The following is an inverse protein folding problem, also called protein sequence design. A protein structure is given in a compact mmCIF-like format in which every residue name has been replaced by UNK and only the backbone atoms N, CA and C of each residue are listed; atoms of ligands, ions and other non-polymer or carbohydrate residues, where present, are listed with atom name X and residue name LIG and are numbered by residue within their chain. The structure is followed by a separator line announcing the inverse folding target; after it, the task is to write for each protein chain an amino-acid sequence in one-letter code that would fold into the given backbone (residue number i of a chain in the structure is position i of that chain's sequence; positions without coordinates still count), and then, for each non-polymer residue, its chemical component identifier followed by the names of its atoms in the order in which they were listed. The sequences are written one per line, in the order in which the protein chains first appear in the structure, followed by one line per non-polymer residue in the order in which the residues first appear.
data_IF_417926207937
#
_entry.id   IF_417926207937
#
_cell.length_a   1.000
_cell.length_b   1.000
_cell.length_c   1.000
_cell.angle_alpha   90.00
_cell.angle_beta   90.00
_cell.angle_gamma   90.00
#
_symmetry.space_group_name_H-M   'P 1'
#
loop_
_entity.id
_entity.type
_entity.pdbx_description
1 polymer ?
#
# COMPACT_ATOMS: atom_id res chain seq x y z
N UNK A 1 12.76 15.42 -9.83
CA UNK A 1 13.50 16.58 -9.78
C UNK A 1 14.79 17.06 -10.73
N UNK A 2 15.20 16.44 -11.16
CA UNK A 2 15.90 16.61 -11.94
C UNK A 2 15.62 17.54 -13.07
N UNK A 3 13.97 16.59 -13.67
CA UNK A 3 13.29 17.89 -14.97
C UNK A 3 13.20 19.05 -14.56
N UNK A 4 12.83 19.33 -13.08
CA UNK A 4 12.14 20.72 -12.72
C UNK A 4 13.54 21.37 -12.40
N UNK A 5 15.00 20.77 -12.54
CA UNK A 5 16.23 21.44 -12.03
C UNK A 5 16.85 21.87 -13.42
N UNK A 6 16.47 21.30 -14.92
CA UNK A 6 17.13 21.37 -15.92
C UNK A 6 15.83 22.48 -17.22
N UNK A 7 14.92 22.31 -16.55
CA UNK A 7 13.32 23.11 -17.10
C UNK A 7 13.28 24.34 -16.82
N UNK A 8 13.18 25.56 -17.09
CA UNK A 8 12.81 27.22 -16.65
C UNK A 8 11.40 27.09 -16.66
N UNK A 9 10.55 26.69 -17.72
CA UNK A 9 9.22 26.11 -17.40
C UNK A 9 8.65 25.25 -16.10
N UNK A 10 9.60 24.50 -15.87
CA UNK A 10 8.86 23.91 -14.26
C UNK A 10 9.53 24.29 -13.44
N UNK A 11 10.48 25.35 -13.02
CA UNK A 11 10.76 26.18 -12.18
C UNK A 11 10.10 27.10 -12.04
N UNK A 12 9.65 28.00 -12.80
CA UNK A 12 8.63 28.91 -12.90
C UNK A 12 7.18 28.21 -12.54
N UNK A 13 6.79 27.30 -12.87
CA UNK A 13 5.51 26.75 -12.20
C UNK A 13 5.89 26.11 -10.60
N UNK A 14 7.11 25.92 -10.49
CA UNK A 14 7.21 25.66 -9.44
C UNK A 14 7.97 26.59 -8.38
N UNK A 15 7.96 27.99 -9.02
CA UNK A 15 8.20 28.92 -7.82
C UNK A 15 9.19 29.43 -7.37
N UNK A 16 10.75 28.08 -8.63
CA UNK A 16 11.80 28.22 -8.02
C UNK A 16 12.67 29.18 -9.06
N UNK A 17 13.24 30.49 -8.69
CA UNK A 17 14.21 30.97 -9.25
C UNK A 17 15.20 30.59 -9.77
N UNK A 18 15.54 31.08 -10.74
CA UNK A 18 16.66 30.18 -11.77
C UNK A 18 18.42 30.34 -10.75
N UNK A 19 18.57 30.87 -9.69
CA UNK A 19 19.60 31.28 -8.82
C UNK A 19 19.71 29.88 -7.68
N UNK A 20 17.99 29.64 -7.38
CA UNK A 20 18.19 28.74 -6.18
C UNK A 20 17.80 27.48 -6.41
N UNK A 21 18.20 26.70 -5.04
CA UNK A 21 18.47 25.41 -5.14
C UNK A 21 17.20 24.93 -5.40
N UNK A 22 17.12 23.73 -6.57
CA UNK A 22 15.81 22.78 -6.29
C UNK A 22 16.08 21.51 -4.98
N UNK A 23 14.70 21.90 -4.22
CA UNK A 23 14.93 20.90 -3.47
C UNK A 23 15.26 19.09 -4.08
N UNK A 24 16.07 18.30 -2.98
CA UNK A 24 16.22 17.26 -4.05
C UNK A 24 15.06 16.13 -3.62
N UNK A 25 14.96 14.49 -4.02
CA UNK A 25 13.59 13.78 -3.54
C UNK A 25 13.63 13.23 -2.32
N UNK A 26 14.92 13.52 -1.58
CA UNK A 26 14.71 13.09 -0.28
C UNK A 26 13.84 14.37 0.61
N UNK A 27 14.36 15.47 0.17
CA UNK A 27 13.41 16.30 1.03
C UNK A 27 11.82 16.36 0.46
N UNK A 28 11.64 16.26 -0.47
CA UNK A 28 10.55 16.24 -0.81
C UNK A 28 9.69 14.83 -0.40
N UNK A 29 9.99 13.71 -0.17
CA UNK A 29 9.51 12.59 0.21
C UNK A 29 9.74 12.78 1.50
N UNK A 30 10.42 13.11 2.10
CA UNK A 30 10.24 13.67 4.16
C UNK A 30 8.85 15.05 3.99
N UNK A 31 8.78 15.85 3.30
CA UNK A 31 7.53 16.61 2.93
C UNK A 31 6.62 15.58 2.84
N UNK A 32 5.85 14.88 1.68
CA UNK A 32 5.69 14.50 2.16
C UNK A 32 4.75 13.34 2.66
N UNK A 33 5.93 12.39 3.67
CA UNK A 33 5.70 11.70 5.13
C UNK A 33 5.39 12.71 5.95
N UNK A 34 5.90 13.63 6.04
CA UNK A 34 5.22 14.84 6.99
C UNK A 34 3.99 15.33 6.68
N UNK A 35 3.45 16.01 5.88
CA UNK A 35 2.15 16.51 5.56
C UNK A 35 0.89 14.87 6.23
N UNK A 36 1.36 13.84 5.78
CA UNK A 36 0.34 12.63 5.54
C UNK A 36 -1.05 12.25 4.42
N UNK A 37 -1.59 11.58 5.24
CA UNK A 37 -2.52 11.41 4.11
C UNK A 37 -3.77 12.30 4.13
N UNK A 38 -3.88 12.76 5.48
CA UNK A 38 -5.19 13.78 5.77
C UNK A 38 -5.31 15.06 4.79
N UNK A 39 -3.65 15.59 4.95
CA UNK A 39 -3.22 16.77 4.60
C UNK A 39 -4.09 16.73 2.69
N UNK A 40 -3.23 15.49 2.45
CA UNK A 40 -3.57 15.32 1.00
C UNK A 40 -4.64 15.10 0.52
N UNK A 41 -5.20 14.72 1.22
CA UNK A 41 -7.04 14.06 1.24
C UNK A 41 -7.73 15.68 1.51
N UNK A 42 -7.57 16.66 2.05
CA UNK A 42 -7.90 17.65 2.11
C UNK A 42 -7.96 18.65 1.30
N UNK A 43 -6.59 18.57 0.75
CA UNK A 43 -6.11 19.57 -0.42
C UNK A 43 -7.22 18.66 -1.73
N UNK A 44 -7.48 17.74 -1.90
CA UNK A 44 -8.30 17.17 -2.62
C UNK A 44 -9.55 17.38 -2.97
N UNK A 45 -9.91 17.68 -1.46
CA UNK A 45 -11.70 18.32 -0.99
C UNK A 45 -11.17 19.40 -1.94
N UNK A 46 -10.99 20.08 -1.36
CA UNK A 46 -10.59 21.57 -1.31
C UNK A 46 -10.26 21.49 -2.67
N UNK A 47 -10.14 21.07 -3.61
CA UNK A 47 -10.10 21.27 -5.40
C UNK A 47 -11.08 20.70 -6.18
N UNK A 48 -11.81 19.71 -5.29
CA UNK A 48 -13.14 19.56 -5.78
C UNK A 48 -14.25 20.11 -5.67
N UNK A 49 -14.23 20.54 -4.74
CA UNK A 49 -15.27 22.27 -4.38
C UNK A 49 -15.19 23.53 -4.62
N UNK A 50 -13.80 23.75 -5.06
CA UNK A 50 -13.78 24.98 -6.01
C UNK A 50 -14.04 24.47 -7.26
N UNK A 51 -13.44 23.68 -7.76
CA UNK A 51 -13.96 22.90 -9.87
C UNK A 51 -15.72 22.95 -9.49
N UNK A 52 -16.66 22.19 -8.61
CA UNK A 52 -18.03 22.87 -8.14
C UNK A 52 -18.40 23.73 -8.50
N UNK A 53 -17.98 25.26 -7.48
CA UNK A 53 -18.06 26.30 -7.30
C UNK A 53 -17.74 27.20 -8.52
N UNK A 54 -16.90 27.18 -9.25
CA UNK A 54 -16.47 27.36 -10.64
C UNK A 54 -16.89 26.54 -11.80
N UNK A 55 -18.48 26.23 -11.12
CA UNK A 55 -19.32 25.45 -12.40
C UNK A 55 -18.03 24.56 -13.67
N UNK A 56 -16.92 24.41 -13.48
CA UNK A 56 -16.00 23.46 -14.16
C UNK A 56 -16.58 21.81 -14.18
N UNK A 57 -16.99 21.57 -12.61
CA UNK A 57 -17.31 20.20 -12.26
C UNK A 57 -18.88 20.22 -12.09
N UNK A 58 -19.38 18.92 -12.67
CA UNK A 58 -20.78 18.58 -12.63
C UNK A 58 -21.55 17.42 -11.89
N UNK A 59 -21.23 16.97 -10.81
CA UNK A 59 -21.23 15.63 -10.10
C UNK A 59 -22.53 15.07 -10.51
N UNK A 60 -23.12 14.11 -11.48
CA UNK A 60 -24.30 13.64 -11.84
C UNK A 60 -24.01 12.03 -11.08
N UNK A 61 -23.39 11.00 -11.86
CA UNK A 61 -22.74 9.84 -11.79
C UNK A 61 -21.84 9.27 -11.11
N UNK A 62 -21.40 8.28 -10.70
CA UNK A 62 -20.31 7.48 -10.18
C UNK A 62 -20.11 6.27 -10.44
N UNK A 63 -19.04 6.08 -10.46
CA UNK A 63 -18.46 4.45 -10.54
C UNK A 63 -17.59 4.14 -9.92
N UNK A 64 -17.41 3.04 -9.13
CA UNK A 64 -16.81 2.21 -8.08
C UNK A 64 -16.51 1.21 -8.13
N UNK A 65 -14.76 0.99 -8.55
CA UNK A 65 -14.07 -0.18 -8.05
C UNK A 65 -12.95 -0.21 -7.02
N UNK A 66 -11.92 -1.40 -6.91
CA UNK A 66 -11.24 -1.79 -5.95
C UNK A 66 -9.91 -1.93 -6.71
N UNK A 67 -9.05 -1.85 -6.17
CA UNK A 67 -7.61 -1.84 -6.77
C UNK A 67 -6.57 -1.82 -6.01
N UNK A 68 -5.36 -3.10 -6.23
CA UNK A 68 -4.72 -3.28 -5.33
C UNK A 68 -3.57 -1.54 -5.64
N UNK A 69 -2.81 -1.28 -4.76
CA UNK A 69 -1.61 -0.96 -4.46
C UNK A 69 -0.81 -1.17 -4.15
N UNK A 70 0.32 -1.77 -5.18
CA UNK A 70 1.57 -2.97 -4.30
C UNK A 70 2.21 -1.85 -3.70
N UNK A 71 2.82 -2.52 -2.60
CA UNK A 71 4.04 -2.06 -1.38
C UNK A 71 5.28 -2.76 -2.51
N UNK A 72 6.10 -1.61 -2.10
CA UNK A 72 7.59 -1.92 -2.41
C UNK A 72 8.34 -2.93 -1.70
N UNK A 73 7.82 -4.28 -2.25
CA UNK A 73 8.23 -5.26 -1.46
C UNK A 73 8.90 -6.32 -2.53
N UNK A 74 10.04 -7.12 -2.32
CA UNK A 74 10.25 -8.18 -2.96
C UNK A 74 9.31 -9.41 -2.75
N UNK A 75 9.25 -10.32 -3.60
CA UNK A 75 8.22 -11.72 -3.60
C UNK A 75 8.64 -12.28 -2.24
N UNK A 76 7.84 -12.37 -1.79
CA UNK A 76 8.18 -12.88 -0.11
C UNK A 76 8.30 -14.14 -0.07
N UNK A 77 9.24 -14.44 -0.15
CA UNK A 77 9.45 -16.43 0.01
C UNK A 77 9.94 -15.98 1.93
N UNK A 78 9.71 -17.39 2.60
CA UNK A 78 10.14 -17.61 3.75
C UNK A 78 11.29 -17.24 3.82
N UNK A 79 12.41 -18.16 3.14
CA UNK A 79 13.69 -17.94 2.86
C UNK A 79 14.38 -16.39 2.58
N UNK A 80 13.99 -15.79 2.03
CA UNK A 80 13.94 -14.38 1.82
C UNK A 80 13.59 -13.36 3.23
N UNK A 81 12.59 -13.55 3.54
CA UNK A 81 11.99 -12.97 5.12
C UNK A 81 13.53 -13.41 5.78
N UNK A 82 13.55 -14.66 6.23
CA UNK A 82 14.87 -15.33 7.62
C UNK A 82 16.08 -14.13 7.19
N UNK A 83 16.54 -14.41 5.73
CA UNK A 83 17.40 -13.81 5.51
C UNK A 83 17.59 -11.98 5.56
N UNK A 84 16.34 -11.33 5.55
CA UNK A 84 15.74 -10.43 5.41
C UNK A 84 16.23 -9.59 7.43
N UNK A 85 15.65 -11.06 7.67
CA UNK A 85 15.61 -10.54 9.44
C UNK A 85 16.56 -10.36 9.95
N UNK A 86 17.72 -11.70 9.38
CA UNK A 86 19.17 -12.11 10.47
C UNK A 86 20.17 -10.87 10.17
N UNK A 87 19.96 -9.91 8.64
CA UNK A 87 20.54 -8.72 8.20
C UNK A 87 20.22 -7.63 8.81
N UNK A 88 19.06 -7.78 9.51
CA UNK A 88 18.37 -6.12 9.69
C UNK A 88 19.01 -6.33 11.59
N UNK A 89 18.31 -7.17 12.28
CA UNK A 89 19.10 -7.29 13.50
C UNK A 89 20.55 -7.30 13.40
N UNK A 90 21.29 -7.95 12.58
CA UNK A 90 22.79 -7.87 12.82
C UNK A 90 23.31 -6.40 12.80
N UNK A 91 22.55 -5.30 11.96
CA UNK A 91 22.66 -4.33 11.50
C UNK A 91 21.72 -3.07 12.51
N UNK A 92 20.70 -3.43 13.06
CA UNK A 92 20.64 -2.71 14.13
C UNK A 92 20.98 -3.01 15.32
N UNK A 93 21.67 -4.12 15.91
CA UNK A 93 22.01 -4.76 16.81
C UNK A 93 23.68 -3.35 16.62
N UNK A 94 24.18 -3.52 15.69
CA UNK A 94 25.70 -2.36 15.57
C UNK A 94 25.13 -1.45 16.07
N UNK A 95 24.61 -0.76 15.56
CA UNK A 95 24.08 0.59 15.64
C UNK A 95 23.61 0.78 17.12
N UNK A 96 23.22 -0.39 17.73
CA UNK A 96 22.94 0.15 19.64
C UNK A 96 23.97 -0.65 20.12
N UNK A 97 25.07 -0.94 19.73
CA UNK A 97 26.48 -1.77 20.34
C UNK A 97 27.17 -0.33 20.18
N UNK A 98 27.16 0.63 19.05
CA UNK A 98 27.99 1.86 18.75
C UNK A 98 27.44 2.87 19.76
N UNK A 99 26.59 2.62 20.42
CA UNK A 99 25.59 3.86 21.52
C UNK A 99 26.01 3.29 23.00
N UNK A 100 25.96 1.92 22.89
CA UNK A 100 25.93 1.62 24.41
C UNK A 100 27.17 0.97 25.25
N UNK A 101 27.89 0.53 23.95
CA UNK A 101 29.23 -0.04 24.06
C UNK A 101 29.77 -1.65 23.77
N UNK A 102 30.55 -2.16 22.90
CA UNK A 102 30.51 -3.48 22.37
C UNK A 102 30.79 -4.29 23.26
N UNK A 103 31.03 -3.62 24.08
CA UNK A 103 31.11 -4.99 25.76
C UNK A 103 29.71 -5.47 26.34
N UNK A 104 28.54 -4.86 25.54
CA UNK A 104 27.12 -5.10 26.02
C UNK A 104 26.75 -6.43 25.57
N UNK A 105 27.27 -6.71 24.34
CA UNK A 105 27.11 -8.03 23.91
C UNK A 105 27.69 -8.27 22.06
N UNK A 106 27.10 -9.28 22.01
CA UNK A 106 27.09 -9.12 20.17
C UNK A 106 25.67 -9.86 19.54
N UNK A 107 25.38 -9.53 18.20
CA UNK A 107 24.87 -10.06 17.63
C UNK A 107 25.26 -10.87 16.33
N UNK A 108 25.21 -11.84 16.00
CA UNK A 108 26.47 -12.32 15.23
C UNK A 108 25.38 -11.89 13.52
N UNK A 109 26.01 -11.11 12.46
CA UNK A 109 25.49 -11.93 11.34
C UNK A 109 25.51 -13.34 10.52
N UNK A 110 24.46 -13.44 10.51
CA UNK A 110 24.07 -15.15 9.88
C UNK A 110 23.90 -15.07 8.35
N UNK A 111 23.51 -13.69 7.99
CA UNK A 111 22.97 -13.54 6.18
C UNK A 111 23.59 -14.04 5.27
N UNK A 112 25.23 -14.05 5.21
CA UNK A 112 25.87 -14.76 4.73
C UNK A 112 25.57 -16.69 4.32
N UNK A 113 25.18 -17.13 6.00
CA UNK A 113 24.89 -18.33 5.86
C UNK A 113 23.73 -19.12 5.15
N UNK A 114 22.10 -17.97 5.54
CA UNK A 114 21.19 -17.88 5.35
C UNK A 114 21.12 -17.71 3.79
N UNK A 115 21.80 -17.01 3.27
CA UNK A 115 22.36 -16.63 1.64
C UNK A 115 22.59 -18.15 1.23
N UNK A 116 23.57 -18.58 1.02
CA UNK A 116 23.55 -20.01 0.55
C UNK A 116 22.62 -20.70 0.96
N UNK A 117 22.12 -20.88 1.96
CA UNK A 117 20.50 -22.07 1.40
C UNK A 117 19.81 -21.58 0.84
N UNK A 118 19.71 -20.06 0.71
CA UNK A 118 18.61 -19.24 -0.31
C UNK A 118 19.27 -19.54 -1.78
N UNK A 119 20.67 -19.64 -1.67
CA UNK A 119 21.00 -19.77 -3.35
C UNK A 119 20.70 -21.02 -3.28
N UNK A 120 21.25 -22.34 -2.71
CA UNK A 120 20.79 -23.32 -2.90
C UNK A 120 19.60 -24.11 -3.31
N UNK A 121 18.78 -23.49 -2.39
CA UNK A 121 17.49 -23.65 -3.19
C UNK A 121 17.20 -22.99 -4.77
N UNK A 122 17.29 -21.92 -4.68
CA UNK A 122 17.13 -21.41 -5.93
C UNK A 122 17.51 -22.65 -7.17
N UNK A 123 18.62 -22.81 -7.39
CA UNK A 123 19.34 -24.20 -7.60
C UNK A 123 18.94 -25.27 -7.73
N UNK A 124 18.29 -26.10 -7.19
CA UNK A 124 16.64 -26.81 -6.72
C UNK A 124 15.38 -26.90 -6.94
N UNK A 125 15.15 -25.35 -7.57
CA UNK A 125 13.84 -25.47 -8.10
C UNK A 125 13.59 -25.88 -9.36
N UNK A 126 14.57 -25.74 -9.87
CA UNK A 126 14.41 -25.75 -11.43
C UNK A 126 13.31 -27.36 -12.44
N UNK A 127 13.33 -28.56 -11.33
CA UNK A 127 12.49 -29.97 -11.68
C UNK A 127 11.41 -29.12 -10.36
N UNK A 128 9.91 -29.43 -10.65
CA UNK A 128 9.11 -29.75 -9.16
C UNK A 128 8.84 -31.17 -8.76
N UNK A 129 9.65 -31.90 -8.25
CA UNK A 129 9.78 -33.31 -7.66
C UNK A 129 9.34 -33.15 -6.23
N UNK A 130 8.81 -34.43 -5.62
CA UNK A 130 8.65 -34.59 -4.67
C UNK A 130 9.84 -34.21 -3.43
N UNK A 131 11.06 -35.04 -3.63
CA UNK A 131 12.03 -34.75 -3.23
C UNK A 131 12.45 -33.34 -2.92
N UNK A 132 12.78 -32.45 -4.17
CA UNK A 132 13.55 -31.09 -4.54
C UNK A 132 12.57 -30.60 -3.62
N UNK A 133 11.23 -30.73 -3.41
CA UNK A 133 10.22 -29.54 -2.39
C UNK A 133 10.59 -29.86 -0.71
N UNK A 134 10.87 -30.92 -0.52
CA UNK A 134 11.21 -31.52 1.01
C UNK A 134 12.79 -30.72 1.20
N UNK A 135 13.03 -30.75 0.42
CA UNK A 135 14.56 -30.23 0.79
C UNK A 135 14.48 -28.72 0.60
N UNK A 136 13.80 -28.11 -0.34
CA UNK A 136 13.45 -26.46 -0.30
C UNK A 136 13.05 -26.29 1.09
N UNK A 137 12.26 -27.39 1.74
CA UNK A 137 11.59 -27.26 3.47
C UNK A 137 12.59 -27.39 4.64
N UNK A 138 13.68 -28.18 3.83
CA UNK A 138 14.78 -28.33 5.19
C UNK A 138 15.50 -27.32 5.16
N UNK A 139 15.67 -26.54 4.24
CA UNK A 139 16.52 -25.54 3.82
C UNK A 139 16.24 -23.75 4.62
N UNK A 140 14.89 -24.18 4.08
CA UNK A 140 13.83 -23.10 4.72
C UNK A 140 13.95 -23.06 6.55
N UNK A 141 13.69 -24.24 6.44
CA UNK A 141 13.87 -24.38 8.41
C UNK A 141 15.26 -24.33 8.71
N UNK A 142 16.26 -24.88 8.20
CA UNK A 142 17.45 -24.38 8.53
C UNK A 142 17.55 -22.76 8.85
N UNK A 143 17.35 -22.07 7.46
CA UNK A 143 17.16 -20.84 7.36
C UNK A 143 16.65 -20.07 9.15
N UNK A 144 15.39 -20.33 9.49
CA UNK A 144 14.49 -20.56 10.63
C UNK A 144 15.08 -20.25 11.84
N UNK A 145 16.12 -21.89 11.74
CA UNK A 145 16.54 -21.80 13.37
C UNK A 145 18.22 -20.69 13.34
N UNK A 146 18.63 -20.71 12.43
CA UNK A 146 19.63 -19.36 12.31
C UNK A 146 19.16 -18.30 12.53
N UNK A 147 17.92 -17.91 12.08
CA UNK A 147 17.09 -16.25 12.43
C UNK A 147 17.05 -16.59 14.26
N UNK A 148 16.15 -17.73 15.04
CA UNK A 148 16.04 -17.57 16.61
C UNK A 148 17.51 -17.29 16.99
N UNK A 149 18.85 -18.25 16.39
CA UNK A 149 19.58 -17.45 17.30
C UNK A 149 20.08 -16.56 17.26
N UNK A 150 20.05 -15.54 16.11
CA UNK A 150 20.17 -14.11 15.95
C UNK A 150 19.08 -13.40 16.95
N UNK A 151 17.92 -13.80 17.07
CA UNK A 151 16.93 -13.47 18.09
C UNK A 151 17.40 -13.35 19.48
N UNK A 152 17.41 -14.88 19.77
CA UNK A 152 17.71 -14.87 21.25
C UNK A 152 19.46 -14.03 21.72
N UNK A 153 19.86 -13.73 20.61
CA UNK A 153 21.73 -12.73 20.99
C UNK A 153 21.13 -11.31 20.72
N UNK A 154 19.84 -11.12 20.21
CA UNK A 154 19.21 -9.71 19.94
C UNK A 154 18.61 -9.17 21.42
N UNK A 155 17.86 -10.00 21.85
CA UNK A 155 16.80 -9.90 22.79
C UNK A 155 18.34 -9.60 24.26
N UNK A 156 19.00 -10.61 24.20
CA UNK A 156 20.01 -10.22 26.04
C UNK A 156 21.04 -9.06 24.96
N UNK A 157 20.73 -8.56 24.02
CA UNK A 157 21.67 -7.54 23.84
C UNK A 157 20.73 -5.96 24.61
N UNK A 158 19.55 -6.65 24.24
CA UNK A 158 18.27 -5.51 24.72
C UNK A 158 18.25 -5.29 25.95
N UNK A 159 18.69 -6.50 26.99
CA UNK A 159 18.29 -6.16 28.31
C UNK A 159 19.51 -5.70 28.98
N UNK A 160 20.69 -5.78 28.48
CA UNK A 160 21.80 -5.21 28.60
C UNK A 160 21.81 -3.78 28.25
N UNK A 161 21.32 -3.19 27.29
CA UNK A 161 21.22 -2.02 26.51
C UNK A 161 20.15 -1.23 27.33
N UNK A 162 19.11 -1.65 28.02
CA UNK A 162 17.79 -1.16 28.69
C UNK A 162 18.82 -1.05 30.52
N UNK A 163 19.43 -1.34 30.79
CA UNK A 163 20.33 -0.71 32.04
C UNK A 163 21.36 0.02 31.90
N UNK A 164 21.87 0.43 30.48
CA UNK A 164 22.94 1.02 30.16
C UNK A 164 22.08 2.78 29.58
N UNK A 165 20.76 2.59 29.45
CA UNK A 165 20.05 3.40 28.62
C UNK A 165 19.76 4.18 30.01
N UNK A 166 21.15 5.75 30.82
CA UNK A 166 20.86 6.49 31.56
C UNK A 166 21.76 7.86 30.99
N UNK A 167 21.30 8.74 31.71
CA UNK A 167 22.32 9.90 31.44
C UNK A 167 22.39 10.86 29.91
N UNK A 168 23.64 11.16 29.80
CA UNK A 168 23.13 12.23 28.41
C UNK A 168 23.04 10.88 27.44
N UNK A 169 22.55 11.29 26.13
CA UNK A 169 22.22 10.34 25.30
C UNK A 169 20.81 9.03 25.43
N UNK A 170 20.47 9.05 26.84
CA UNK A 170 19.21 8.02 26.65
C UNK A 170 18.30 7.71 26.05
N UNK A 171 17.46 8.98 25.50
CA UNK A 171 16.77 9.26 24.39
C UNK A 171 17.07 8.79 23.46
N UNK A 172 18.46 8.87 23.21
CA UNK A 172 19.12 8.42 21.27
C UNK A 172 19.41 6.81 21.85
N UNK A 173 19.64 6.16 22.82
CA UNK A 173 19.83 4.75 22.96
C UNK A 173 18.32 4.03 23.39
N UNK A 174 17.51 4.54 24.11
CA UNK A 174 16.25 4.10 23.99
C UNK A 174 15.52 4.03 22.39
N UNK A 175 15.94 5.17 21.47
CA UNK A 175 15.13 5.27 20.41
C UNK A 175 15.50 3.75 19.28
N UNK A 176 17.16 3.74 19.96
CA UNK A 176 17.83 2.31 19.12
C UNK A 176 17.11 1.02 19.89
N UNK A 177 17.20 0.68 21.38
CA UNK A 177 16.72 -0.39 21.41
C UNK A 177 14.92 -0.72 20.80
N UNK A 178 14.34 0.17 20.87
CA UNK A 178 12.87 0.39 20.42
C UNK A 178 12.90 -0.60 19.61
N UNK A 179 13.74 0.54 18.54
CA UNK A 179 13.67 -0.09 17.12
C UNK A 179 14.12 -1.80 16.41
N UNK A 180 15.18 -1.98 17.22
CA UNK A 180 15.60 -3.70 17.67
C UNK A 180 14.57 -4.47 18.15
N UNK A 181 14.05 -3.87 19.02
CA UNK A 181 12.45 -4.89 19.60
C UNK A 181 11.73 -5.04 18.48
N UNK A 182 11.35 -4.15 17.71
CA UNK A 182 10.26 -4.35 16.11
C UNK A 182 10.54 -5.17 15.36
N UNK A 183 12.10 -5.11 15.01
CA UNK A 183 12.84 -6.34 14.12
C UNK A 183 12.75 -7.37 14.93
N UNK A 184 12.86 -7.48 16.04
CA UNK A 184 13.06 -8.86 16.64
C UNK A 184 11.51 -9.31 17.34
N UNK A 185 10.33 -8.45 17.09
CA UNK A 185 8.97 -8.93 16.73
C UNK A 185 8.94 -9.38 15.55
N UNK A 186 9.04 -8.51 14.51
CA UNK A 186 8.75 -9.06 13.01
C UNK A 186 9.62 -10.34 13.12
N UNK A 187 11.13 -10.78 13.30
CA UNK A 187 11.52 -11.45 12.87
C UNK A 187 10.86 -12.98 13.80
N UNK A 188 10.23 -12.98 15.01
CA UNK A 188 9.77 -14.01 15.76
C UNK A 188 8.68 -14.33 14.45
N UNK A 189 7.58 -13.09 14.51
CA UNK A 189 6.48 -13.92 13.33
C UNK A 189 7.19 -14.96 12.19
N UNK A 190 8.19 -14.15 11.32
CA UNK A 190 8.96 -15.13 10.07
C UNK A 190 9.13 -16.52 10.80
N UNK A 191 9.89 -16.77 11.95
CA UNK A 191 10.39 -18.11 12.34
C UNK A 191 9.00 -18.68 12.76
N UNK A 192 7.80 -18.00 13.27
CA UNK A 192 6.75 -18.86 13.25
C UNK A 192 6.17 -19.53 12.20
N UNK A 193 5.98 -18.39 11.12
CA UNK A 193 5.48 -18.47 9.62
C UNK A 193 6.34 -19.56 8.64
N UNK A 194 7.35 -20.25 9.17
CA UNK A 194 8.32 -21.05 8.89
C UNK A 194 7.92 -22.39 9.72
N UNK A 195 8.10 -22.11 10.99
CA UNK A 195 7.56 -23.66 11.23
C UNK A 195 6.19 -23.77 10.99
N UNK A 196 5.30 -22.89 11.24
CA UNK A 196 4.09 -23.69 10.72
C UNK A 196 3.56 -23.95 9.22
N UNK A 197 4.83 -23.67 8.39
CA UNK A 197 5.20 -23.72 6.58
C UNK A 197 5.45 -25.29 6.72
N UNK A 198 6.35 -25.74 7.77
CA UNK A 198 7.03 -27.24 8.37
C UNK A 198 5.69 -28.35 8.34
N UNK A 199 4.80 -27.55 9.30
CA UNK A 199 3.67 -28.47 9.34
C UNK A 199 2.76 -28.69 8.46
N UNK A 200 2.68 -27.81 7.85
CA UNK A 200 1.51 -28.38 6.03
C UNK A 200 0.71 -27.30 6.67
N UNK A 201 0.40 -26.42 7.93
CA UNK A 201 -0.02 -25.49 8.05
C UNK A 201 -1.00 -24.49 7.38
N UNK A 202 -1.86 -23.79 7.53
CA UNK A 202 -2.51 -22.90 6.44
C UNK A 202 -1.62 -21.10 7.63
N UNK A 203 -1.23 -20.59 6.55
CA UNK A 203 -0.44 -19.04 7.27
C UNK A 203 -2.24 -18.01 7.13
N UNK A 204 -2.62 -17.51 8.01
CA UNK A 204 -3.75 -16.56 7.92
C UNK A 204 -2.38 -15.56 8.72
N UNK A 205 -2.74 -13.90 8.05
CA UNK A 205 -2.23 -12.80 8.45
C UNK A 205 -0.92 -13.04 7.91
N UNK A 206 -0.41 -13.46 7.01
CA UNK A 206 1.29 -13.81 6.57
C UNK A 206 1.98 -12.26 6.68
N UNK A 207 3.02 -11.83 7.23
CA UNK A 207 3.86 -11.12 6.94
C UNK A 207 4.74 -11.26 5.73
N UNK A 208 4.34 -10.28 4.81
CA UNK A 208 5.43 -10.41 3.52
C UNK A 208 6.78 -10.05 3.24
N UNK A 209 7.27 -8.73 4.31
CA UNK A 209 7.86 -7.86 4.70
C UNK A 209 8.29 -7.57 6.05
N UNK A 210 9.91 -7.34 6.49
CA UNK A 210 9.88 -7.23 7.84
C UNK A 210 9.96 -5.29 8.40
N UNK A 211 9.78 -4.71 6.38
CA UNK A 211 10.22 -3.44 6.05
C UNK A 211 8.88 -2.79 6.04
N UNK A 212 7.96 -3.95 5.81
CA UNK A 212 6.72 -3.03 5.56
C UNK A 212 5.70 -4.12 6.04
N UNK A 213 5.08 -4.17 7.42
CA UNK A 213 4.64 -4.78 8.25
C UNK A 213 3.05 -5.05 7.80
N UNK A 214 2.47 -4.14 7.62
CA UNK A 214 1.42 -3.60 7.22
C UNK A 214 1.12 -4.42 5.92
N UNK A 215 1.87 -4.52 4.95
CA UNK A 215 1.87 -5.02 3.65
C UNK A 215 1.23 -6.44 3.97
N UNK A 216 -0.20 -6.59 2.35
CA UNK A 216 -0.79 -8.38 2.71
C UNK A 216 -0.74 -8.74 1.62
N UNK A 217 -0.60 -10.41 1.50
CA UNK A 217 -1.19 -10.78 -0.27
C UNK A 217 -2.61 -10.51 -0.25
N UNK A 218 -2.71 -10.11 -1.24
CA UNK A 218 -3.90 -10.08 -2.05
C UNK A 218 -4.63 -10.99 -3.02
N UNK A 219 -5.19 -11.99 -2.87
CA UNK A 219 -5.57 -12.72 -4.03
C UNK A 219 -6.47 -11.82 -5.17
N UNK A 220 -6.18 -12.27 -6.36
CA UNK A 220 -6.92 -11.40 -7.60
C UNK A 220 -7.34 -12.09 -8.69
N UNK A 221 -7.73 -13.67 -8.48
CA UNK A 221 -8.10 -14.99 -9.35
C UNK A 221 -7.50 -14.82 -10.54
N UNK A 222 -6.80 -13.85 -10.88
CA UNK A 222 -5.93 -13.67 -12.19
C UNK A 222 -5.16 -14.65 -12.77
N UNK A 223 -4.91 -15.53 -14.07
CA UNK A 223 -4.25 -16.49 -14.32
C UNK A 223 -2.89 -15.95 -14.46
N UNK A 224 -1.63 -16.47 -14.29
CA UNK A 224 -0.47 -15.77 -14.06
C UNK A 224 -0.24 -15.03 -13.29
N UNK A 225 -0.90 -14.28 -12.24
CA UNK A 225 -0.61 -13.58 -11.27
C UNK A 225 -1.35 -13.47 -10.30
N UNK A 226 -1.64 -14.60 -9.80
CA UNK A 226 -2.63 -15.18 -8.35
C UNK A 226 -2.76 -14.05 -7.11
N UNK A 227 -1.35 -13.75 -7.16
CA UNK A 227 -1.43 -12.82 -5.68
C UNK A 227 -0.60 -11.55 -5.70
N UNK A 228 -0.93 -10.90 -5.32
CA UNK A 228 -0.15 -9.29 -5.72
C UNK A 228 0.00 -8.71 -4.06
N UNK A 229 0.51 -8.17 -3.64
CA UNK A 229 1.40 -8.45 -2.18
C UNK A 229 1.38 -6.38 -2.09
N UNK A 230 0.53 -5.76 -1.51
CA UNK A 230 0.21 -4.43 -0.60
C UNK A 230 -0.99 -4.28 0.14
N UNK A 231 -2.05 -3.27 -0.73
CA UNK A 231 -2.54 -2.56 0.02
C UNK A 231 -3.98 -2.81 -1.02
N UNK A 232 -5.26 -2.53 -0.29
CA UNK A 232 -6.47 -2.58 -1.41
C UNK A 232 -7.04 -0.97 -1.06
N UNK A 233 -7.42 -0.39 -2.08
CA UNK A 233 -7.98 0.67 -2.49
C UNK A 233 -9.10 0.68 -3.51
N UNK A 234 -10.03 1.81 -2.43
CA UNK A 234 -11.28 1.90 -3.51
C UNK A 234 -11.12 2.61 -4.08
N UNK A 235 -11.45 2.82 -5.86
CA UNK A 235 -11.35 4.34 -5.95
C UNK A 235 -13.11 4.62 -6.60
N UNK A 236 -13.22 5.68 -6.23
CA UNK A 236 -14.55 6.36 -6.37
C UNK A 236 -14.42 7.41 -7.58
N UNK A 237 -14.53 7.25 -9.16
CA UNK A 237 -14.88 8.05 -9.74
C UNK A 237 -16.22 8.85 -10.00
N UNK A 238 -16.35 10.28 -9.72
CA UNK A 238 -17.03 11.14 -10.17
C UNK A 238 -17.63 11.69 -12.02
N UNK A 239 -19.06 11.79 -12.26
CA UNK A 239 -18.58 12.34 -13.46
C UNK A 239 -19.71 12.92 -14.06
N UNK A 240 -19.96 13.79 -14.96
CA UNK A 240 -20.71 14.63 -15.42
C UNK A 240 -21.94 13.91 -15.93
N UNK A 241 -21.65 12.80 -16.57
CA UNK A 241 -22.49 12.02 -17.51
C UNK A 241 -22.29 10.46 -17.01
N UNK A 242 -22.85 9.54 -18.26
CA UNK A 242 -22.41 7.81 -18.42
C UNK A 242 -22.49 7.77 -19.69
N UNK A 243 -21.82 8.78 -20.21
CA UNK A 243 -21.11 8.01 -21.37
C UNK A 243 -20.19 7.79 -22.06
N UNK A 244 -19.82 6.43 -22.59
CA UNK A 244 -18.60 5.88 -22.57
C UNK A 244 -17.53 6.98 -23.25
N UNK A 245 -16.59 6.60 -22.42
CA UNK A 245 -15.03 7.96 -22.07
C UNK A 245 -15.58 8.42 -21.17
N UNK A 246 -16.28 8.51 -20.92
CA UNK A 246 -16.43 9.59 -19.78
C UNK A 246 -15.59 10.06 -18.53
N UNK A 247 -15.10 11.33 -18.49
CA UNK A 247 -13.51 11.08 -17.60
C UNK A 247 -14.19 12.56 -16.31
N UNK A 248 -14.28 12.15 -15.06
CA UNK A 248 -14.38 12.95 -14.35
C UNK A 248 -13.18 13.12 -13.08
N UNK A 249 -13.50 13.58 -12.29
CA UNK A 249 -12.58 13.50 -10.40
C UNK A 249 -12.90 12.42 -10.15
N UNK A 250 -11.96 12.12 -8.95
CA UNK A 250 -11.85 11.26 -8.54
C UNK A 250 -12.13 11.12 -6.56
N UNK A 251 -12.89 11.24 -5.88
CA UNK A 251 -12.59 11.47 -4.83
C UNK A 251 -11.88 10.52 -3.92
N UNK A 252 -11.29 11.14 -2.85
CA UNK A 252 -10.12 10.97 -1.60
C UNK A 252 -10.44 8.94 -1.59
N UNK A 253 -9.78 7.83 -1.72
CA UNK A 253 -10.03 6.59 -1.65
C UNK A 253 -10.20 6.00 -0.37
N UNK A 254 -11.20 5.35 -0.17
CA UNK A 254 -11.23 4.64 0.74
C UNK A 254 -10.44 3.29 0.96
N UNK A 255 -9.31 3.40 2.16
CA UNK A 255 -8.33 2.17 1.95
C UNK A 255 -7.95 2.17 3.57
N UNK A 256 -9.01 2.13 4.55
CA UNK A 256 -9.04 2.15 6.00
C UNK A 256 -8.85 0.53 6.82
N UNK A 257 -9.14 -0.63 6.10
CA UNK A 257 -8.55 -1.77 6.43
C UNK A 257 -7.39 -2.15 5.88
N UNK A 258 -6.37 -3.01 6.32
CA UNK A 258 -5.49 -3.86 6.43
C UNK A 258 -6.05 -5.16 5.60
N UNK A 259 -5.32 -5.88 4.71
CA UNK A 259 -5.75 -7.23 4.61
C UNK A 259 -6.37 -7.45 2.83
N UNK A 260 -7.14 -7.96 2.53
CA UNK A 260 -7.87 -8.16 1.57
C UNK A 260 -9.37 -7.57 2.22
N UNK A 261 -9.76 -6.03 2.08
CA UNK A 261 -11.03 -6.70 2.53
C UNK A 261 -11.96 -6.68 1.37
N UNK A 262 -13.08 -7.18 1.31
CA UNK A 262 -14.23 -6.86 0.56
C UNK A 262 -14.57 -5.30 0.11
N UNK A 263 -15.10 -5.40 -1.15
CA UNK A 263 -15.54 -3.99 -1.42
C UNK A 263 -16.99 -3.73 -0.75
N UNK A 264 -17.16 -4.36 -0.30
CA UNK A 264 -18.71 -3.62 0.84
C UNK A 264 -17.87 -3.25 1.86
N UNK A 265 -16.88 -3.90 2.38
CA UNK A 265 -16.28 -3.26 3.47
C UNK A 265 -15.90 -1.36 3.23
N UNK A 266 -15.63 -1.27 2.32
CA UNK A 266 -14.42 -0.09 1.78
C UNK A 266 -15.70 1.09 1.27
N UNK A 267 -16.65 0.66 1.00
CA UNK A 267 -17.75 1.13 0.80
C UNK A 267 -18.75 2.28 1.33
N UNK A 268 -19.26 2.02 2.89
CA UNK A 268 -19.11 3.32 3.51
C UNK A 268 -19.06 4.00 4.06
N UNK A 269 -17.45 4.03 3.78
CA UNK A 269 -16.05 5.10 4.30
C UNK A 269 -16.64 6.18 2.51
N UNK A 270 -16.38 5.60 1.20
CA UNK A 270 -16.83 6.06 0.44
C UNK A 270 -18.01 6.90 0.20
N UNK A 271 -18.93 6.51 0.86
CA UNK A 271 -20.31 7.03 0.90
C UNK A 271 -20.37 8.13 1.83
N UNK A 272 -19.74 8.42 2.81
CA UNK A 272 -19.70 8.82 4.03
C UNK A 272 -18.64 10.28 2.95
N UNK A 273 -17.72 9.57 2.65
CA UNK A 273 -16.74 10.98 1.55
C UNK A 273 -17.77 11.41 0.51
N UNK A 274 -18.34 10.99 -0.14
CA UNK A 274 -19.31 11.44 -1.08
C UNK A 274 -19.89 12.69 -0.74
N UNK A 275 -21.01 11.87 0.72
CA UNK A 275 -21.79 13.27 1.03
C UNK A 275 -20.72 14.44 2.43
N UNK A 276 -19.50 14.31 2.23
CA UNK A 276 -18.62 15.05 3.61
C UNK A 276 -18.43 16.37 2.24
N UNK A 277 -18.36 15.92 1.04
CA UNK A 277 -18.02 16.60 -0.27
C UNK A 277 -19.43 17.12 -0.86
N UNK A 278 -20.97 16.96 -0.36
CA UNK A 278 -22.10 17.18 -0.78
C UNK A 278 -22.66 16.66 -1.88
N UNK A 279 -21.59 15.34 -2.62
CA UNK A 279 -22.03 14.54 -4.06
C UNK A 279 -23.36 13.83 -3.62
N UNK A 280 -24.63 13.88 -4.39
CA UNK A 280 -25.54 12.99 -4.18
C UNK A 280 -25.77 13.13 -6.42
N UNK A 281 -25.03 11.54 -6.16
CA UNK A 281 -25.05 11.02 -7.82
C UNK A 281 -26.63 10.48 -8.19
N UNK A 282 -26.77 10.78 -9.00
CA UNK A 282 -28.23 10.29 -9.92
C UNK A 282 -28.18 9.06 -10.20
N UNK A 283 -26.91 8.66 -10.48
CA UNK A 283 -26.26 7.12 -11.32
C UNK A 283 -25.30 6.48 -10.44
N UNK A 284 -25.46 5.56 -9.83
CA UNK A 284 -23.94 4.58 -9.84
C UNK A 284 -24.12 3.27 -10.11
N UNK A 285 -22.61 3.30 -10.61
CA UNK A 285 -22.41 1.96 -11.17
C UNK A 285 -21.14 1.19 -10.29
N UNK A 286 -21.74 0.03 -10.50
CA UNK A 286 -20.31 -0.83 -9.01
C UNK A 286 -19.89 -2.53 -10.15
N UNK A 287 -18.63 -2.52 -9.30
CA UNK A 287 -18.32 -4.04 -9.73
C UNK A 287 -19.98 -5.31 -8.95
N UNK A 288 -19.79 -6.96 -9.42
CA UNK A 288 -20.65 -7.65 -8.85
C UNK A 288 -19.94 -7.86 -7.55
N UNK A 289 -18.61 -7.69 -6.74
CA UNK A 289 -18.12 -7.63 -5.60
C UNK A 289 -18.99 -6.93 -4.57
N UNK A 290 -20.01 -6.12 -5.24
CA UNK A 290 -20.61 -5.41 -4.32
C UNK A 290 -22.05 -5.83 -3.57
N UNK A 291 -22.42 -6.78 -3.16
CA UNK A 291 -23.31 -7.64 -3.05
C UNK A 291 -23.78 -8.05 -1.73
N UNK A 292 -23.66 -7.65 -0.56
CA UNK A 292 -23.95 -7.97 0.59
C UNK A 292 -24.13 -7.04 1.70
N UNK A 293 -25.09 -7.03 2.96
CA UNK A 293 -25.68 -6.57 3.92
C UNK A 293 -25.02 -5.02 3.96
N UNK A 294 -23.62 -4.56 4.37
CA UNK A 294 -23.07 -3.52 4.22
C UNK A 294 -23.10 -2.84 2.80
N UNK A 295 -23.05 -2.76 1.78
CA UNK A 295 -23.71 -2.52 0.60
C UNK A 295 -24.96 -1.64 0.16
N UNK A 296 -25.43 -2.50 1.05
CA UNK A 296 -26.83 -2.71 0.69
C UNK A 296 -27.49 -1.29 1.32
N UNK A 297 -26.75 -0.80 2.59
CA UNK A 297 -27.32 -0.21 3.63
C UNK A 297 -26.73 1.49 2.70
N UNK A 298 -25.09 1.00 3.04
CA UNK A 298 -24.68 2.59 1.86
C UNK A 298 -25.10 3.05 1.06
N UNK A 299 -25.90 2.15 -0.14
CA UNK A 299 -26.36 2.18 -1.29
C UNK A 299 -27.60 3.15 -1.05
N UNK A 300 -28.33 2.72 0.03
CA UNK A 300 -29.42 3.40 0.62
C UNK A 300 -29.61 4.95 0.81
N UNK A 301 -28.03 5.16 1.34
CA UNK A 301 -27.94 6.81 1.94
C UNK A 301 -27.52 7.67 0.15
N UNK A 302 -27.06 6.53 -0.62
CA UNK A 302 -27.08 7.29 -1.96
C UNK A 302 -28.33 8.10 -2.20
N UNK A 303 -29.46 7.62 -2.14
CA UNK A 303 -30.79 8.14 -3.12
C UNK A 303 -30.38 8.34 -4.70
N UNK A 304 -29.95 7.12 -4.65
CA UNK A 304 -29.45 6.80 -6.07
C UNK A 304 -30.60 7.19 -7.15
N UNK A 305 -31.41 7.66 -8.19
CA UNK A 305 -32.15 7.82 -9.06
C UNK A 305 -31.96 5.80 -9.88
N UNK A 306 -31.25 5.66 -10.06
CA UNK A 306 -30.45 4.48 -10.70
C UNK A 306 -29.43 3.83 -10.07
N UNK A 307 -29.25 2.73 -9.42
CA UNK A 307 -28.18 1.72 -9.12
C UNK A 307 -28.36 0.99 -10.00
N UNK A 308 -26.83 0.51 -10.75
CA UNK A 308 -26.21 -0.60 -11.49
C UNK A 308 -25.04 -1.47 -10.92
N UNK A 309 -24.99 -2.51 -9.92
CA UNK A 309 -24.55 -3.71 -10.21
C UNK A 309 -23.79 -4.89 -11.03
N UNK A 310 -22.95 -5.17 -11.67
CA UNK A 310 -22.87 -6.46 -12.45
C UNK A 310 -23.39 -7.33 -11.92
N UNK A 311 -23.79 -8.65 -12.82
CA UNK A 311 -24.03 -9.66 -12.70
C UNK A 311 -25.74 -10.06 -11.91
N UNK A 312 -26.58 -8.63 -11.69
CA UNK A 312 -27.84 -8.28 -11.14
C UNK A 312 -28.59 -8.00 -11.71
N UNK A 313 -29.75 -8.44 -11.70
CA UNK A 313 -31.23 -7.46 -12.54
C UNK A 313 -31.56 -6.78 -11.27
N UNK A 314 -31.68 -5.49 -12.23
CA UNK A 314 -32.18 -4.31 -11.47
C UNK A 314 -33.38 -3.62 -12.10
N UNK A 315 -33.94 -2.67 -11.79
CA UNK A 315 -35.17 -2.24 -12.26
C UNK A 315 -34.43 -1.27 -13.44
N UNK A 316 -35.29 -1.40 -14.28
CA UNK A 316 -35.31 -0.25 -15.35
C UNK A 316 -35.26 -0.78 -16.73
N UNK A 317 -35.00 0.17 -17.90
CA UNK A 317 -35.56 -0.52 -19.11
C UNK A 317 -33.46 -1.29 -19.33
N UNK A 318 -33.65 -2.13 -20.08
CA UNK A 318 -32.39 -2.92 -20.55
C UNK A 318 -31.66 -1.95 -21.78
N UNK A 319 -32.05 -0.78 -22.08
CA UNK A 319 -31.10 0.39 -22.81
C UNK A 319 -30.19 0.95 -21.53
N UNK A 320 -30.71 1.30 -20.35
CA UNK A 320 -30.47 1.86 -19.44
C UNK A 320 -29.33 0.83 -18.84
N UNK A 321 -29.77 -0.39 -18.35
CA UNK A 321 -29.20 -1.30 -17.86
C UNK A 321 -27.60 -1.46 -18.49
N UNK A 322 -27.90 -1.64 -20.25
CA UNK A 322 -26.35 -1.45 -21.38
C UNK A 322 -25.76 -0.15 -21.26
N UNK A 323 -26.34 0.92 -20.86
CA UNK A 323 -25.51 1.78 -20.78
C UNK A 323 -24.77 2.25 -19.34
N UNK A 324 -24.98 1.88 -18.31
CA UNK A 324 -24.66 1.75 -16.84
C UNK A 324 -23.20 0.74 -16.76
N UNK A 325 -24.23 -0.56 -17.16
CA UNK A 325 -22.66 -1.70 -17.74
C UNK A 325 -21.69 -1.25 -18.21
N UNK A 326 -22.02 -0.69 -19.07
CA UNK A 326 -20.75 0.21 -20.68
C UNK A 326 -19.92 1.42 -19.41
N UNK A 327 -20.91 2.07 -18.91
CA UNK A 327 -20.05 2.95 -17.97
C UNK A 327 -19.40 2.45 -16.92
N UNK A 328 -19.98 1.50 -16.26
CA UNK A 328 -18.61 0.62 -15.06
C UNK A 328 -17.51 0.18 -16.06
N UNK A 329 -17.49 -0.47 -17.29
CA UNK A 329 -16.12 -0.62 -17.40
C UNK A 329 -15.32 0.27 -18.10
N UNK A 330 -15.96 2.08 -17.60
CA UNK A 330 -14.62 2.66 -17.26
C UNK A 330 -13.57 2.83 -16.19
N UNK A 331 -14.49 2.15 -15.04
CA UNK A 331 -13.59 2.32 -14.09
C UNK A 331 -12.06 1.60 -13.88
N UNK A 332 -12.43 0.42 -14.63
CA UNK A 332 -11.03 -0.44 -15.31
C UNK A 332 -10.08 0.98 -15.73
N UNK A 333 -10.22 0.97 -17.18
CA UNK A 333 -9.69 2.27 -17.70
C UNK A 333 -9.32 3.17 -16.96
N UNK A 334 -9.88 3.80 -15.80
CA UNK A 334 -9.78 4.48 -15.30
C UNK A 334 -8.49 4.20 -14.31
N UNK A 335 -8.60 3.03 -12.98
CA UNK A 335 -7.16 2.67 -12.31
C UNK A 335 -6.29 2.11 -13.28
N UNK A 336 -6.35 1.57 -14.73
CA UNK A 336 -5.19 1.51 -15.03
C UNK A 336 -4.72 2.96 -15.38
N UNK A 337 -5.26 3.80 -16.18
CA UNK A 337 -4.78 5.14 -16.11
C UNK A 337 -3.92 6.19 -14.67
N UNK A 338 -4.38 6.15 -13.68
CA UNK A 338 -4.20 6.21 -12.53
C UNK A 338 -2.50 5.19 -12.36
N UNK A 339 -2.70 4.13 -12.60
CA UNK A 339 -1.27 3.46 -12.43
C UNK A 339 -0.02 3.30 -13.36
N UNK A 340 -0.61 3.50 -14.27
CA UNK A 340 0.20 4.25 -15.36
C UNK A 340 0.46 5.50 -15.38
N UNK A 341 -0.49 6.55 -15.18
CA UNK A 341 0.24 7.78 -15.22
C UNK A 341 0.74 8.28 -14.18
N UNK A 342 0.06 8.22 -13.54
CA UNK A 342 0.05 9.28 -11.99
C UNK A 342 0.58 8.28 -10.68
N UNK A 343 1.25 7.02 -10.82
CA UNK A 343 2.38 6.42 -10.02
C UNK A 343 1.32 5.22 -9.17
N UNK A 344 0.21 4.90 -9.43
CA UNK A 344 -0.59 4.46 -8.48
C UNK A 344 0.14 3.32 -8.44
N UNK A 345 0.37 2.52 -9.35
CA UNK A 345 0.57 1.03 -9.36
C UNK A 345 1.36 0.40 -8.23
N UNK A 346 2.70 1.29 -7.44
CA UNK A 346 3.18 0.89 -6.41
C UNK A 346 3.38 1.88 -5.62
N UNK A 347 3.03 1.65 -4.36
CA UNK A 347 3.71 2.87 -3.37
C UNK A 347 5.20 2.63 -2.97
N UNK A 348 5.49 4.18 -3.06
CA UNK A 348 6.92 3.78 -2.42
C UNK A 348 7.08 4.40 -0.96
N UNK A 349 6.54 4.98 -0.37
CA UNK A 349 5.71 4.67 0.89
C UNK A 349 5.54 3.64 1.37
N UNK A 350 6.01 3.17 2.77
CA UNK A 350 5.83 2.27 3.67
C UNK A 350 4.56 2.25 4.37
N UNK A 351 4.29 1.21 5.19
CA UNK A 351 3.21 0.84 5.77
C UNK A 351 1.72 1.67 5.11
N UNK A 352 0.55 1.09 6.15
CA UNK A 352 -1.00 1.84 5.78
C UNK A 352 -0.76 3.24 5.69
N UNK A 353 -0.72 4.23 6.61
CA UNK A 353 -0.43 5.48 6.22
C UNK A 353 0.11 6.23 4.84
N UNK A 354 1.87 5.12 4.85
CA UNK A 354 2.25 5.75 3.74
C UNK A 354 1.31 5.66 2.56
N UNK A 355 0.66 4.06 2.27
CA UNK A 355 -0.13 4.10 1.13
C UNK A 355 -1.29 4.54 1.02
N UNK A 356 -1.86 5.23 1.97
CA UNK A 356 -2.93 5.66 1.57
C UNK A 356 -2.45 7.55 1.08
N UNK A 357 -1.48 8.25 1.90
CA UNK A 357 -0.76 9.14 1.37
C UNK A 357 -0.20 9.00 -0.08
N UNK A 358 0.44 7.86 -0.50
CA UNK A 358 0.87 7.94 -2.07
C UNK A 358 -0.18 7.79 -2.69
N UNK A 359 -1.42 6.80 -2.69
CA UNK A 359 -2.80 6.99 -3.28
C UNK A 359 -3.36 8.37 -3.31
N UNK A 360 -3.54 8.75 -2.49
CA UNK A 360 -3.91 10.66 -2.60
C UNK A 360 -3.14 11.39 -3.04
N UNK A 361 -1.61 11.42 -3.10
CA UNK A 361 -0.64 12.44 -4.26
C UNK A 361 -1.29 11.77 -5.36
N UNK A 362 -1.42 10.20 -5.97
CA UNK A 362 -2.00 10.22 -6.95
C UNK A 362 -3.03 10.25 -7.72
N UNK A 363 -4.14 10.14 -6.63
CA UNK A 363 -5.24 10.90 -7.12
C UNK A 363 -5.74 12.63 -7.32
N UNK A 364 -5.06 13.27 -6.40
CA UNK A 364 -4.43 14.62 -6.43
C UNK A 364 -4.12 15.25 -7.74
N UNK A 365 -2.86 15.00 -8.07
CA UNK A 365 -2.33 15.38 -9.49
C UNK A 365 -3.49 14.78 -10.75
N UNK A 366 -3.88 13.74 -10.62
CA UNK A 366 -4.80 13.77 -11.66
C UNK A 366 -5.94 14.06 -11.66
N UNK A 367 -6.60 14.41 -10.45
CA UNK A 367 -7.71 15.05 -10.74
C UNK A 367 -6.91 16.97 -11.14
N UNK A 368 -6.19 17.54 -10.58
CA UNK A 368 -5.40 18.54 -11.22
C UNK A 368 -5.11 18.43 -12.98
N UNK A 369 -4.78 17.25 -13.38
CA UNK A 369 -4.33 17.50 -14.86
C UNK A 369 -6.11 17.45 -15.84
N UNK A 370 -6.82 16.63 -14.68
CA UNK A 370 -7.99 17.02 -15.48
C UNK A 370 -8.92 17.89 -15.47
N UNK A 371 -8.81 18.86 -14.88
CA UNK A 371 -9.28 20.09 -14.43
C UNK A 371 -8.33 21.22 -15.72
N UNK A 372 -6.71 21.00 -15.62
CA UNK A 372 -6.24 21.95 -16.36
C UNK A 372 -6.78 21.10 -18.24
N UNK A 373 -7.17 19.89 -18.39
CA UNK A 373 -7.47 19.69 -19.64
C UNK A 373 -8.68 20.05 -19.66
N UNK A 374 -9.59 20.78 -19.09
CA UNK A 374 -10.81 21.28 -18.97
C UNK A 374 -10.81 22.19 -19.15
N UNK A 375 -9.86 23.05 -19.16
CA UNK A 375 -9.79 24.82 -19.07
C UNK A 375 -9.21 25.52 -20.50
N UNK A 376 -8.53 24.44 -21.10
CA UNK A 376 -8.56 24.48 -22.77
C UNK A 376 -9.44 24.27 -23.35
#
# INVERSE_FOLDING_TARGET
MREVSDSIHLRRFCLIALGERVPDESTVRKLTRRLGAAVVNEITRVVIVQARREKRFRPRAVRIDSTVVEADVRYPTDSGLALDSARVLAREARKLLAKVGRDAGYVRDRSRAIGRRVRAMSRTLGRRTGERKRQVLEFTAQAGELVERSIREARRLVVVARRRARGRGAKAKLRQINKLEIFIERAERVTVQIRRRMRGETITNRLVSIFDPDARPIRKGKLGKPNEFGFVAQICEVTANTKTGARGLIIPAAASELGNPSEDTLLPETVAELERLGISPREVALDGGFNLGPSRQALELFKAERTFIAGRQQPGSRRTQRRLARYRTGSEGRISHLKRGYGMRRSRLKDHDGMQTWTGWSILTYNLDTLAIRTN
#
